data_IF_378856278717
#
_entry.id   IF_378856278717
#
_cell.length_a   1.000
_cell.length_b   1.000
_cell.length_c   1.000
_cell.angle_alpha   90.00
_cell.angle_beta   90.00
_cell.angle_gamma   90.00
#
_symmetry.space_group_name_H-M   'P 1'
#
loop_
_entity.id
_entity.type
_entity.pdbx_description
1 polymer ?
#
# COMPACT_ATOMS: atom_id res chain seq x y z
N UNK A 1 12.97 2.02 16.79
CA UNK A 1 13.29 0.88 16.11
C UNK A 1 13.17 -0.12 16.90
N UNK A 2 13.73 -0.54 17.80
CA UNK A 2 13.25 -2.05 18.98
C UNK A 2 11.76 -2.43 19.26
N UNK A 3 10.79 -1.83 18.87
CA UNK A 3 9.55 -2.24 19.06
C UNK A 3 9.19 -3.17 17.86
N UNK A 4 9.72 -2.73 16.24
CA UNK A 4 9.77 -3.27 15.29
C UNK A 4 10.37 -4.53 14.73
N UNK A 5 11.42 -4.48 15.26
CA UNK A 5 12.94 -5.28 15.31
C UNK A 5 11.97 -6.55 16.34
N UNK A 6 11.66 -6.09 17.41
CA UNK A 6 11.43 -7.51 18.31
C UNK A 6 9.85 -7.83 18.08
N UNK A 7 8.95 -7.22 17.54
CA UNK A 7 7.59 -8.11 17.33
C UNK A 7 7.31 -7.72 15.68
N UNK A 8 7.87 -7.17 15.20
CA UNK A 8 7.41 -6.81 13.41
C UNK A 8 6.53 -8.25 12.89
N UNK A 9 7.01 -9.38 13.39
CA UNK A 9 6.95 -10.84 12.45
C UNK A 9 5.34 -10.80 12.89
N UNK A 10 5.08 -10.79 14.52
CA UNK A 10 3.73 -10.88 15.34
C UNK A 10 2.81 -10.19 14.73
N UNK A 11 3.06 -8.65 14.47
CA UNK A 11 2.21 -7.59 14.05
C UNK A 11 0.88 -7.92 12.53
N UNK A 12 -0.15 -8.14 12.99
CA UNK A 12 -0.89 -8.06 12.03
C UNK A 12 -1.62 -7.22 11.55
N UNK A 13 -1.43 -6.13 12.65
CA UNK A 13 -1.71 -4.60 12.08
C UNK A 13 -1.16 -3.45 12.73
N UNK A 14 -0.74 -2.57 11.52
CA UNK A 14 0.02 -1.09 12.40
C UNK A 14 -0.85 -0.25 11.74
N UNK A 15 -0.48 0.52 12.79
CA UNK A 15 -1.11 2.28 12.34
C UNK A 15 0.05 3.41 12.79
N UNK A 16 0.22 4.15 12.08
CA UNK A 16 1.25 5.23 12.28
C UNK A 16 0.42 6.70 11.93
N UNK A 17 -0.17 6.74 13.05
CA UNK A 17 -0.82 8.68 12.85
C UNK A 17 0.41 9.96 11.83
N UNK A 18 1.35 10.18 12.11
CA UNK A 18 1.87 10.88 11.83
C UNK A 18 3.23 10.13 10.96
N UNK A 19 3.31 11.13 9.81
CA UNK A 19 4.59 10.44 8.80
C UNK A 19 5.90 10.34 9.47
N UNK A 20 6.30 9.19 9.89
CA UNK A 20 7.93 9.11 9.87
C UNK A 20 8.53 7.89 8.75
N UNK A 21 9.19 8.99 7.81
CA UNK A 21 10.06 8.59 6.66
C UNK A 21 11.28 7.56 7.03
N UNK A 22 11.71 7.77 8.01
CA UNK A 22 12.54 6.54 8.57
C UNK A 22 12.15 5.08 8.90
N UNK A 23 10.44 5.20 9.52
CA UNK A 23 9.64 4.30 9.99
C UNK A 23 9.16 3.73 8.62
N UNK A 24 8.63 4.78 7.57
CA UNK A 24 7.79 3.96 6.69
C UNK A 24 8.98 3.43 5.75
N UNK A 25 9.79 3.74 5.92
CA UNK A 25 11.18 2.67 4.88
C UNK A 25 11.40 1.63 4.98
N UNK A 26 11.95 1.31 6.62
CA UNK A 26 12.14 0.36 7.65
C UNK A 26 10.67 -0.75 7.67
N UNK A 27 9.43 -0.07 7.34
CA UNK A 27 8.57 -1.09 7.15
C UNK A 27 8.56 -2.80 6.31
N UNK A 28 8.68 -2.16 5.10
CA UNK A 28 9.01 -3.54 4.21
C UNK A 28 10.24 -4.85 4.66
N UNK A 29 11.27 -4.59 5.88
CA UNK A 29 11.88 -4.94 6.51
C UNK A 29 11.48 -5.96 7.56
N UNK A 30 10.64 -5.56 8.28
CA UNK A 30 9.90 -6.15 9.34
C UNK A 30 9.10 -7.13 9.77
N UNK A 31 8.17 -7.06 8.26
CA UNK A 31 6.67 -7.61 8.18
C UNK A 31 6.61 -8.19 6.92
N UNK A 32 6.52 -10.02 7.65
CA UNK A 32 6.21 -11.21 6.65
C UNK A 32 4.88 -10.88 6.42
N UNK A 33 4.31 -11.02 7.78
CA UNK A 33 2.59 -11.30 8.40
C UNK A 33 1.43 -10.22 8.81
N UNK A 34 2.02 -9.32 7.91
CA UNK A 34 1.12 -7.88 8.31
C UNK A 34 0.02 -7.47 7.31
N UNK A 35 -1.06 -7.81 7.81
CA UNK A 35 -2.36 -7.87 7.00
C UNK A 35 -3.10 -6.45 6.99
N UNK A 36 -2.64 -5.32 8.03
CA UNK A 36 -3.47 -4.32 7.87
C UNK A 36 -2.67 -2.92 7.95
N UNK A 37 -2.27 -2.51 7.53
CA UNK A 37 -1.41 -0.85 7.01
C UNK A 37 -1.95 0.66 7.43
N UNK A 38 -2.11 1.55 8.21
CA UNK A 38 -2.56 2.73 7.99
C UNK A 38 -0.84 3.69 7.90
N UNK A 39 -0.80 4.25 7.01
CA UNK A 39 0.13 5.22 7.09
C UNK A 39 0.27 6.60 6.73
N UNK A 40 0.92 7.84 6.97
CA UNK A 40 0.89 8.73 6.48
C UNK A 40 2.06 9.09 5.40
N UNK A 41 2.13 9.58 4.50
CA UNK A 41 3.43 9.43 2.84
C UNK A 41 3.05 10.83 3.02
N UNK A 42 4.47 11.55 2.35
CA UNK A 42 4.90 12.46 1.79
C UNK A 42 5.02 12.15 -0.01
N UNK A 43 4.20 13.11 -0.62
CA UNK A 43 4.50 12.97 -2.09
C UNK A 43 6.10 12.34 -2.52
N UNK A 44 6.78 12.06 -2.09
CA UNK A 44 8.57 11.99 -2.43
C UNK A 44 8.23 10.08 -1.65
N UNK A 45 7.29 9.73 -1.41
CA UNK A 45 7.73 8.42 -0.65
C UNK A 45 7.03 7.27 -1.92
N UNK A 46 6.59 7.54 -2.35
CA UNK A 46 5.91 6.67 -3.52
C UNK A 46 6.63 5.51 -4.12
N UNK A 47 7.60 5.43 -4.30
CA UNK A 47 8.46 4.17 -4.08
C UNK A 47 9.00 3.74 -2.66
N UNK A 48 8.69 4.23 -1.34
CA UNK A 48 8.25 3.26 -0.12
C UNK A 48 7.33 2.61 -0.08
N UNK A 49 6.13 3.36 -0.78
CA UNK A 49 4.62 2.85 -0.56
C UNK A 49 5.18 1.64 -1.97
N UNK A 50 5.42 1.29 -2.85
CA UNK A 50 5.71 0.14 -3.87
C UNK A 50 6.88 -0.82 -2.98
N UNK A 51 7.62 -0.59 -2.13
CA UNK A 51 8.03 -1.68 -1.53
C UNK A 51 7.92 -2.03 -0.51
N UNK A 52 6.46 -1.07 -0.03
CA UNK A 52 5.66 -2.13 1.00
C UNK A 52 4.76 -3.06 0.36
N UNK A 53 4.47 -2.64 -1.00
CA UNK A 53 3.45 -3.51 -1.60
C UNK A 53 3.57 -5.18 -1.74
N UNK A 54 5.03 -4.75 -2.96
CA UNK A 54 6.20 -6.13 -2.96
C UNK A 54 6.43 -7.02 -1.71
N UNK A 55 7.18 -6.48 -0.66
CA UNK A 55 7.66 -6.87 0.44
C UNK A 55 6.50 -7.55 1.37
N UNK A 56 5.05 -6.56 1.94
CA UNK A 56 4.41 -7.08 2.68
C UNK A 56 3.34 -8.16 1.91
N UNK A 57 4.01 -9.19 1.41
CA UNK A 57 2.93 -9.66 0.75
C UNK A 57 1.50 -10.46 0.79
N UNK A 58 1.60 -10.85 2.20
CA UNK A 58 -0.08 -10.54 3.06
C UNK A 58 -0.82 -9.54 3.47
N UNK A 59 -0.43 -8.00 2.76
CA UNK A 59 -1.19 -7.47 3.32
C UNK A 59 -2.75 -7.24 2.65
N UNK A 60 -3.79 -7.41 3.36
CA UNK A 60 -4.97 -7.48 2.33
C UNK A 60 -5.86 -5.85 2.78
N UNK A 61 -5.20 -4.91 3.91
CA UNK A 61 -5.74 -3.68 3.62
C UNK A 61 -4.61 -2.37 3.78
N UNK A 62 -4.77 -1.56 2.91
CA UNK A 62 -3.68 0.05 3.03
C UNK A 62 -4.71 1.17 3.05
N UNK A 63 -4.03 1.92 4.23
CA UNK A 63 -4.70 3.46 4.22
C UNK A 63 -4.03 4.33 4.26
N UNK A 64 -3.80 5.43 3.79
CA UNK A 64 -2.92 6.05 3.85
C UNK A 64 -3.73 7.72 2.24
N UNK A 65 -2.45 8.46 2.34
CA UNK A 65 -2.80 8.92 1.38
C UNK A 65 -2.51 10.66 1.41
N UNK A 66 -2.05 10.97 2.95
CA UNK A 66 -2.20 12.27 2.64
C UNK A 66 -1.40 13.74 2.17
N UNK A 67 -0.61 13.40 1.34
CA UNK A 67 0.31 14.18 0.70
C UNK A 67 0.62 13.67 -0.98
N UNK A 68 0.49 12.30 -1.11
CA UNK A 68 0.43 11.22 -2.26
C UNK A 68 -0.66 11.60 -3.03
N UNK A 69 -0.50 11.82 -4.40
CA UNK A 69 -2.08 12.04 -5.20
C UNK A 69 -2.64 11.07 -5.46
N UNK A 70 -4.31 10.42 -5.81
CA UNK A 70 -5.32 9.46 -6.06
C UNK A 70 -4.24 8.67 -7.07
N UNK A 71 -4.29 9.67 -8.39
CA UNK A 71 -3.76 8.79 -9.43
C UNK A 71 -2.69 7.63 -9.15
N UNK A 72 -1.81 8.37 -8.05
CA UNK A 72 -0.10 7.55 -7.93
C UNK A 72 -0.63 6.57 -7.23
N UNK A 73 -1.47 6.92 -6.13
CA UNK A 73 -2.24 5.96 -5.29
C UNK A 73 -2.59 4.31 -6.40
N UNK A 74 -3.44 5.08 -6.72
CA UNK A 74 -4.21 3.94 -8.35
C UNK A 74 -2.86 3.35 -8.55
N UNK A 75 -2.23 3.89 -9.16
CA UNK A 75 -1.55 3.54 -10.34
C UNK A 75 -0.19 1.91 -9.40
N UNK A 76 -0.13 2.23 -8.26
CA UNK A 76 0.53 1.97 -7.32
C UNK A 76 -0.04 0.53 -6.81
N UNK A 77 -1.02 0.80 -6.24
CA UNK A 77 -2.25 -0.80 -6.11
C UNK A 77 -2.23 -1.33 -7.07
N UNK A 78 -2.80 -0.96 -8.17
CA UNK A 78 -2.58 -1.69 -9.43
C UNK A 78 -1.99 -2.76 -9.57
N UNK A 79 -0.22 -1.99 -9.53
CA UNK A 79 0.34 -2.54 -10.32
C UNK A 79 1.03 -4.06 -9.18
N UNK A 80 1.52 -3.19 -8.22
CA UNK A 80 2.52 -3.73 -6.90
C UNK A 80 1.61 -4.53 -6.00
N UNK A 81 0.51 -4.33 -5.56
CA UNK A 81 -0.65 -4.45 -4.68
C UNK A 81 -0.12 -6.06 -4.71
N UNK A 82 -0.88 -7.06 -3.50
CA UNK A 82 -0.11 -8.70 -3.96
C UNK A 82 -2.60 -9.04 -3.92
N UNK A 83 -2.24 -10.44 -4.41
CA UNK A 83 -3.65 -10.73 -4.69
C UNK A 83 -4.01 -11.30 -3.19
N UNK A 84 -3.43 -10.72 -2.11
CA UNK A 84 -4.52 -10.77 -1.08
C UNK A 84 -5.42 -9.55 -0.61
N UNK A 85 -4.53 -8.34 -1.47
CA UNK A 85 -4.93 -7.33 -0.88
C UNK A 85 -6.64 -6.84 -1.84
N UNK A 86 -7.58 -6.56 -0.75
CA UNK A 86 -8.78 -6.56 -0.45
C UNK A 86 -9.45 -4.95 -0.59
N UNK A 87 -8.27 -4.55 0.30
CA UNK A 87 -9.37 -2.88 0.83
C UNK A 87 -8.47 -1.62 0.81
N UNK A 88 -8.83 -0.55 0.03
CA UNK A 88 -8.05 0.88 -0.15
C UNK A 88 -8.39 1.61 0.31
N UNK A 89 -8.66 2.30 1.48
CA UNK A 89 -8.70 3.70 2.26
C UNK A 89 -7.83 4.54 1.87
N UNK A 90 -8.20 5.85 1.30
CA UNK A 90 -7.33 7.32 0.65
C UNK A 90 -7.76 8.29 1.69
N UNK A 91 -7.19 8.85 2.34
CA UNK A 91 -7.56 9.59 2.89
C UNK A 91 -7.26 11.50 2.29
N UNK A 92 -7.84 11.58 1.05
CA UNK A 92 -7.46 12.97 0.28
C UNK A 92 -8.06 14.32 1.03
N UNK A 93 -6.80 14.83 1.62
CA UNK A 93 -7.44 16.28 1.99
C UNK A 93 -7.45 17.25 0.48
N UNK A 94 -7.21 17.00 -0.69
CA UNK A 94 -7.09 17.74 -1.60
C UNK A 94 -8.40 17.80 -2.64
N UNK A 95 -9.54 18.52 -2.27
CA UNK A 95 -10.56 17.94 -3.03
C UNK A 95 -11.13 18.64 -4.09
N UNK A 96 -10.53 17.80 -5.17
CA UNK A 96 -10.67 18.13 -6.59
C UNK A 96 -11.48 17.34 -7.15
N UNK A 97 -13.05 16.56 -6.77
CA UNK A 97 -13.63 15.67 -7.07
C UNK A 97 -13.68 15.64 -8.43
N UNK A 98 -13.43 16.04 -9.55
CA UNK A 98 -13.81 15.92 -10.92
C UNK A 98 -12.60 14.51 -11.06
N UNK A 99 -11.38 15.08 -11.00
CA UNK A 99 -10.39 14.49 -11.09
C UNK A 99 -10.42 12.71 -10.64
N UNK A 100 -11.02 12.74 -9.30
CA UNK A 100 -10.97 11.35 -8.48
C UNK A 100 -12.21 10.36 -9.23
N UNK A 101 -12.86 11.16 -10.30
CA UNK A 101 -13.71 9.99 -10.82
C UNK A 101 -13.37 9.30 -12.01
N UNK A 102 -12.40 10.07 -12.65
CA UNK A 102 -12.02 9.72 -13.69
C UNK A 102 -10.75 8.28 -13.67
N UNK A 103 -9.49 9.07 -12.62
CA UNK A 103 -8.62 8.40 -11.83
C UNK A 103 -8.93 6.89 -11.42
N UNK A 104 -10.62 7.04 -10.46
CA UNK A 104 -11.52 5.25 -9.99
C UNK A 104 -11.71 5.08 -11.09
N UNK A 105 -12.22 5.68 -12.38
CA UNK A 105 -12.92 4.31 -13.28
C UNK A 105 -11.47 3.56 -13.96
N UNK A 106 -10.31 4.36 -14.36
CA UNK A 106 -9.09 3.87 -14.82
C UNK A 106 -8.61 3.03 -13.87
N UNK A 107 -8.49 3.31 -12.53
CA UNK A 107 -8.20 2.34 -11.82
C UNK A 107 -9.09 1.02 -11.46
N UNK A 108 -10.27 0.89 -11.44
CA UNK A 108 -10.82 -0.31 -11.64
C UNK A 108 -11.27 -1.01 -12.75
N UNK A 109 -10.02 -0.02 -13.91
CA UNK A 109 -10.26 -1.04 -14.91
C UNK A 109 -8.97 -1.76 -15.32
N UNK A 110 -8.18 -0.93 -14.59
CA UNK A 110 -6.87 -1.69 -14.63
C UNK A 110 -6.70 -2.77 -13.23
N UNK A 111 -7.51 -2.93 -12.21
CA UNK A 111 -7.53 -3.85 -11.51
C UNK A 111 -8.14 -4.66 -11.57
N UNK A 112 -9.39 -4.43 -12.58
CA UNK A 112 -10.02 -5.75 -13.04
C UNK A 112 -9.09 -6.95 -13.90
N UNK A 113 -8.29 -5.83 -14.74
CA UNK A 113 -7.12 -6.86 -15.35
C UNK A 113 -5.97 -6.72 -15.18
N UNK A 114 -6.03 -7.08 -13.73
CA UNK A 114 -4.61 -7.58 -13.10
C UNK A 114 -4.71 -9.19 -12.93
N UNK A 115 -3.44 -9.54 -13.49
CA UNK A 115 -2.89 -10.96 -13.92
C UNK A 115 -2.74 -11.47 -12.31
N UNK A 116 -3.34 -12.54 -12.10
CA UNK A 116 -3.56 -12.43 -10.70
C UNK A 116 -2.04 -13.39 -10.37
N UNK A 117 -1.18 -12.87 -9.27
CA UNK A 117 0.87 -13.29 -9.24
C UNK A 117 -0.05 -14.60 -8.82
N UNK A 118 -0.77 -15.21 -8.34
CA UNK A 118 -0.25 -16.36 -7.75
C UNK A 118 -0.58 -17.76 -8.86
N UNK A 119 -1.01 -17.20 -9.94
CA UNK A 119 -0.91 -18.74 -10.86
C UNK A 119 0.39 -18.55 -11.32
N UNK A 120 1.64 -17.68 -11.27
CA UNK A 120 2.58 -17.80 -11.95
C UNK A 120 3.41 -18.76 -10.84
N UNK A 121 3.54 -19.29 -9.94
CA UNK A 121 3.90 -20.28 -9.05
C UNK A 121 3.63 -21.59 -9.33
N UNK A 122 3.30 -21.77 -10.78
CA UNK A 122 2.87 -23.21 -11.02
C UNK A 122 3.97 -23.81 -11.78
N UNK A 123 4.65 -23.40 -12.25
CA UNK A 123 6.09 -23.81 -12.94
C UNK A 123 7.65 -23.46 -12.91
N UNK A 124 7.66 -24.17 -11.65
CA UNK A 124 8.60 -25.03 -11.65
C UNK A 124 8.60 -26.52 -11.05
#
# INVERSE_FOLDING_TARGET
MNFLENNGNNLNKLYVGENNETLNSSIPDFYSNLKSLYLSLYSNESDTLKNIFIKCQYLESWCGGKDITEKEVFEIVANYSSNNFRELKIFNSSVEHNIFSENLELFLINWKNRISKKSQLLGI
#
